data_IF_309133439991
#
_entry.id   IF_309133439991
#
_cell.length_a   1.000
_cell.length_b   1.000
_cell.length_c   1.000
_cell.angle_alpha   90.00
_cell.angle_beta   90.00
_cell.angle_gamma   90.00
#
_symmetry.space_group_name_H-M   'P 1'
#
loop_
_entity.id
_entity.type
_entity.pdbx_description
1 polymer ?
#
# COMPACT_ATOMS: atom_id res chain seq x y z
N UNK A 1 11.60 -19.15 24.78
CA UNK A 1 10.20 -17.96 24.67
C UNK A 1 9.69 -16.82 25.26
N UNK A 2 10.93 -16.12 26.08
CA UNK A 2 10.75 -14.81 26.62
C UNK A 2 10.39 -13.44 25.77
N UNK A 3 11.53 -13.91 24.56
CA UNK A 3 11.93 -12.52 23.88
C UNK A 3 10.89 -12.71 22.37
N UNK A 4 9.86 -13.45 22.61
CA UNK A 4 8.61 -13.47 21.37
C UNK A 4 7.48 -13.00 21.97
N UNK A 5 6.95 -11.70 21.61
CA UNK A 5 5.43 -11.05 21.89
C UNK A 5 4.47 -12.10 21.97
N UNK A 6 4.28 -13.23 20.75
CA UNK A 6 3.51 -13.64 20.21
C UNK A 6 3.16 -14.77 20.85
N UNK A 7 2.30 -15.65 21.13
CA UNK A 7 2.25 -17.42 21.10
C UNK A 7 3.67 -17.94 22.29
N UNK A 8 3.21 -16.96 23.22
CA UNK A 8 4.18 -17.39 24.36
C UNK A 8 3.46 -18.55 25.29
N UNK A 9 3.48 -19.99 25.31
CA UNK A 9 3.18 -20.68 26.30
C UNK A 9 3.86 -21.16 27.24
N UNK A 10 2.72 -21.44 28.21
CA UNK A 10 3.51 -21.54 29.74
C UNK A 10 4.00 -23.07 29.45
N UNK A 11 5.41 -23.46 30.31
CA UNK A 11 6.07 -24.96 30.54
C UNK A 11 4.90 -25.74 30.38
N UNK A 12 3.70 -25.89 31.19
CA UNK A 12 3.11 -26.84 31.08
C UNK A 12 1.55 -26.94 29.94
N UNK A 13 1.87 -26.29 28.87
CA UNK A 13 1.12 -26.06 27.98
C UNK A 13 2.42 -26.68 26.38
N UNK A 14 3.19 -26.60 26.93
CA UNK A 14 4.19 -27.14 26.00
C UNK A 14 4.55 -28.44 26.02
N UNK A 15 4.15 -29.17 27.44
CA UNK A 15 3.84 -30.69 27.26
C UNK A 15 3.08 -31.38 27.07
N UNK A 16 2.03 -30.79 27.16
CA UNK A 16 0.45 -31.11 26.82
C UNK A 16 0.06 -30.81 24.95
N UNK A 17 1.33 -30.18 24.17
CA UNK A 17 0.70 -29.54 22.91
C UNK A 17 1.41 -30.33 21.94
N UNK A 18 0.65 -30.60 20.57
CA UNK A 18 1.17 -31.89 19.50
C UNK A 18 1.82 -30.21 18.70
N UNK A 19 3.33 -30.29 18.30
CA UNK A 19 3.66 -29.61 17.26
C UNK A 19 3.41 -29.82 16.19
N UNK A 20 2.17 -28.51 15.44
CA UNK A 20 2.04 -28.61 13.92
C UNK A 20 2.95 -27.95 13.66
N UNK A 21 2.99 -27.82 12.49
CA UNK A 21 4.04 -27.32 10.82
C UNK A 21 5.72 -27.94 11.35
N UNK A 22 6.41 -26.91 11.10
CA UNK A 22 8.30 -27.27 11.37
C UNK A 22 8.38 -27.66 12.99
N UNK A 23 8.79 -29.37 12.50
CA UNK A 23 9.11 -30.70 13.19
C UNK A 23 10.58 -30.58 13.44
N UNK A 24 11.23 -29.75 12.37
CA UNK A 24 12.91 -29.55 12.27
C UNK A 24 13.65 -28.59 11.97
N UNK A 25 14.87 -28.63 12.61
CA UNK A 25 15.57 -27.14 12.31
C UNK A 25 15.53 -27.03 10.47
N UNK A 26 15.67 -27.92 9.82
CA UNK A 26 15.65 -27.63 8.53
C UNK A 26 14.11 -27.05 7.82
N UNK A 27 12.98 -27.69 8.45
CA UNK A 27 11.62 -27.05 8.23
C UNK A 27 12.05 -25.71 8.78
N UNK A 28 12.04 -25.06 9.92
CA UNK A 28 12.19 -23.79 10.64
C UNK A 28 12.72 -22.69 9.42
N UNK A 29 14.28 -23.68 9.07
CA UNK A 29 15.07 -22.81 8.21
C UNK A 29 13.93 -22.38 6.60
N UNK A 30 13.36 -23.64 6.12
CA UNK A 30 12.62 -23.01 4.92
C UNK A 30 11.82 -22.61 5.42
N UNK A 31 10.35 -22.55 6.29
CA UNK A 31 9.45 -21.62 6.63
C UNK A 31 9.77 -19.85 6.44
N UNK A 32 11.13 -19.97 7.07
CA UNK A 32 12.00 -19.00 7.41
C UNK A 32 12.15 -18.00 6.18
N UNK A 33 12.75 -18.83 5.55
CA UNK A 33 13.20 -18.20 3.82
C UNK A 33 11.91 -17.93 3.10
N UNK A 34 10.81 -18.83 3.25
CA UNK A 34 9.60 -18.61 2.28
C UNK A 34 8.98 -17.41 2.70
N UNK A 35 8.95 -17.36 4.48
CA UNK A 35 8.09 -16.09 4.82
C UNK A 35 8.77 -14.55 4.61
N UNK A 36 10.44 -14.77 4.81
CA UNK A 36 11.55 -13.66 4.11
C UNK A 36 10.70 -13.17 2.41
N UNK A 37 10.16 -14.11 1.76
CA UNK A 37 10.38 -13.85 0.51
C UNK A 37 8.97 -13.61 0.33
N UNK A 38 8.24 -14.01 0.98
CA UNK A 38 6.96 -13.75 0.42
C UNK A 38 6.53 -11.94 1.28
N UNK A 39 7.08 -11.37 2.46
CA UNK A 39 7.20 -10.47 2.63
C UNK A 39 8.30 -9.39 1.98
N UNK A 40 9.38 -9.71 1.59
CA UNK A 40 9.48 -9.02 0.37
C UNK A 40 9.07 -9.03 -0.95
N UNK A 41 8.36 -9.46 -1.58
CA UNK A 41 7.35 -9.52 -2.57
C UNK A 41 6.08 -8.31 -1.86
N UNK A 42 5.37 -9.12 -0.67
CA UNK A 42 4.92 -7.56 -0.17
C UNK A 42 4.98 -6.65 -0.33
N UNK A 43 6.41 -6.13 0.04
CA UNK A 43 6.90 -4.92 0.11
C UNK A 43 6.94 -3.84 -1.31
N UNK A 44 7.17 -4.88 -2.41
CA UNK A 44 7.14 -4.34 -3.88
C UNK A 44 5.46 -3.96 -4.05
N UNK A 45 4.41 -4.82 -4.30
CA UNK A 45 3.41 -4.87 -4.12
C UNK A 45 2.77 -3.49 -3.85
N UNK A 46 3.00 -2.80 -2.32
CA UNK A 46 2.56 -2.07 -1.76
C UNK A 46 3.88 -0.89 -2.63
N UNK A 47 4.78 -0.54 -2.48
CA UNK A 47 5.13 0.06 -3.53
C UNK A 47 4.85 0.44 -4.95
N UNK A 48 4.64 -0.50 -5.05
CA UNK A 48 3.72 -0.74 -6.65
C UNK A 48 2.75 -0.06 -6.96
N UNK A 49 1.42 -0.43 -5.82
CA UNK A 49 0.90 0.12 -5.65
C UNK A 49 0.07 1.37 -5.45
N UNK A 50 1.13 2.27 -4.43
CA UNK A 50 1.34 3.84 -4.50
C UNK A 50 1.50 4.53 -5.88
N UNK A 51 2.94 3.58 -6.44
CA UNK A 51 2.88 4.30 -7.96
C UNK A 51 1.64 4.57 -8.28
N UNK A 52 0.83 3.64 -8.93
CA UNK A 52 -0.06 3.28 -9.71
C UNK A 52 -1.04 3.75 -9.45
N UNK A 53 -1.48 4.35 -8.30
CA UNK A 53 -2.24 4.91 -7.40
C UNK A 53 -2.24 6.79 -7.96
N UNK A 54 -0.59 7.04 -7.69
CA UNK A 54 -0.56 8.91 -8.48
C UNK A 54 -0.57 8.81 -9.85
N UNK A 55 -0.47 7.63 -11.06
CA UNK A 55 -0.46 7.69 -11.99
C UNK A 55 -1.94 7.77 -12.48
N UNK A 56 -2.97 7.11 -11.44
CA UNK A 56 -4.46 7.23 -11.56
C UNK A 56 -4.69 8.07 -11.73
N UNK A 57 -4.37 9.10 -10.59
CA UNK A 57 -4.37 10.48 -10.12
C UNK A 57 -4.48 11.61 -11.08
N UNK A 58 -2.90 11.19 -11.66
CA UNK A 58 -2.84 12.24 -12.87
C UNK A 58 -3.21 11.93 -14.35
N UNK A 59 -4.30 10.97 -14.05
CA UNK A 59 -5.13 10.31 -15.39
C UNK A 59 -5.96 11.02 -15.48
N UNK A 60 -6.42 10.76 -14.33
CA UNK A 60 -7.90 11.29 -13.79
C UNK A 60 -8.18 12.72 -13.93
N UNK A 61 -7.03 13.96 -12.97
CA UNK A 61 -6.72 15.10 -13.25
C UNK A 61 -6.85 15.58 -15.07
N UNK A 62 -5.98 14.64 -15.55
CA UNK A 62 -5.65 15.25 -16.98
C UNK A 62 -7.46 15.32 -18.34
N UNK A 63 -7.79 13.89 -17.50
CA UNK A 63 -9.33 13.53 -17.79
C UNK A 63 -10.14 15.01 -17.62
N UNK A 64 -10.30 15.33 -16.48
CA UNK A 64 -11.27 16.56 -15.82
C UNK A 64 -10.93 17.85 -16.48
N UNK A 65 -9.43 18.55 -16.93
CA UNK A 65 -8.67 19.56 -17.42
C UNK A 65 -9.01 19.29 -18.80
N UNK A 66 -9.14 17.88 -19.15
CA UNK A 66 -9.77 18.17 -20.99
C UNK A 66 -10.91 18.48 -21.10
N UNK A 67 -12.15 17.76 -19.94
CA UNK A 67 -13.28 18.05 -20.04
C UNK A 67 -13.43 19.52 -19.87
N UNK A 68 -12.84 20.24 -19.33
CA UNK A 68 -13.11 21.73 -18.60
C UNK A 68 -12.52 22.86 -19.35
N UNK A 69 -11.85 22.25 -20.73
CA UNK A 69 -11.21 22.91 -21.87
C UNK A 69 -12.12 23.71 -22.45
N UNK A 70 -13.32 23.54 -22.44
CA UNK A 70 -14.36 24.59 -23.02
C UNK A 70 -15.40 25.07 -22.16
N UNK A 71 -15.65 25.00 -20.95
CA UNK A 71 -15.98 25.62 -19.84
C UNK A 71 -15.32 27.09 -20.12
N UNK A 72 -16.37 28.43 -19.67
CA UNK A 72 -15.81 29.46 -19.33
C UNK A 72 -15.24 30.30 -18.18
N UNK A 73 -15.50 29.04 -17.16
CA UNK A 73 -14.37 29.24 -16.33
C UNK A 73 -13.42 28.06 -16.52
N UNK A 74 -11.81 28.33 -16.27
CA UNK A 74 -10.89 27.50 -16.52
C UNK A 74 -10.48 27.54 -15.18
N UNK A 75 -10.19 25.94 -14.82
CA UNK A 75 -9.44 26.13 -12.99
C UNK A 75 -8.28 26.55 -13.61
N UNK A 76 -7.34 26.83 -12.34
CA UNK A 76 -6.16 27.44 -11.93
C UNK A 76 -5.23 26.77 -10.94
N UNK A 77 -4.14 26.64 -12.03
CA UNK A 77 -3.52 25.72 -10.82
C UNK A 77 -2.96 25.95 -9.50
N UNK A 78 -2.58 25.60 -8.76
CA UNK A 78 -1.86 25.83 -7.38
C UNK A 78 -0.61 25.76 -7.19
N UNK A 79 -0.82 24.19 -7.37
CA UNK A 79 0.26 23.48 -7.33
C UNK A 79 0.58 22.38 -8.12
N UNK A 80 2.03 22.46 -8.38
CA UNK A 80 2.57 21.85 -9.88
C UNK A 80 2.16 19.96 -9.46
N UNK A 81 2.07 19.17 -10.21
CA UNK A 81 2.38 17.78 -9.79
C UNK A 81 4.16 17.21 -9.63
N UNK A 82 4.50 16.44 -8.67
CA UNK A 82 5.33 15.87 -8.80
C UNK A 82 5.74 14.34 -9.31
N UNK A 83 6.64 13.85 -9.13
CA UNK A 83 6.50 12.62 -9.56
C UNK A 83 5.90 11.55 -8.40
N UNK A 84 5.46 11.67 -7.30
CA UNK A 84 4.97 11.11 -5.87
C UNK A 84 3.67 11.66 -5.97
N UNK A 85 3.05 12.68 -6.81
CA UNK A 85 1.71 13.29 -6.51
C UNK A 85 1.28 14.02 -8.11
N UNK A 86 -0.25 14.49 -8.12
CA UNK A 86 -0.89 14.49 -8.73
C UNK A 86 -0.92 16.53 -8.44
N UNK A 87 -1.03 17.15 -9.55
CA UNK A 87 -0.84 18.36 -9.63
C UNK A 87 -2.53 18.72 -8.88
N UNK A 88 -2.35 20.00 -7.95
CA UNK A 88 -3.61 20.37 -7.45
C UNK A 88 -3.95 21.63 -8.64
N UNK A 89 -5.37 21.38 -8.46
CA UNK A 89 -6.23 22.61 -9.58
C UNK A 89 -7.42 23.24 -8.82
N UNK A 90 -7.46 24.03 -8.66
CA UNK A 90 -8.67 24.99 -8.32
C UNK A 90 -9.89 24.94 -9.37
N UNK A 91 -10.88 24.75 -9.26
CA UNK A 91 -12.27 25.16 -10.33
C UNK A 91 -13.09 25.85 -9.06
N UNK A 92 -12.75 27.28 -10.28
CA UNK A 92 -13.70 28.57 -10.28
C UNK A 92 -15.09 27.94 -10.59
N UNK A 93 -16.25 28.07 -8.98
CA UNK A 93 -17.59 27.08 -9.35
C UNK A 93 -18.29 28.60 -9.61
N UNK A 94 -18.85 29.21 -10.19
CA UNK A 94 -20.18 30.18 -10.54
C UNK A 94 -21.27 29.03 -10.15
N UNK A 95 -22.21 29.23 -9.25
CA UNK A 95 -23.08 28.69 -8.79
C UNK A 95 -23.96 28.66 -10.11
N UNK A 96 -25.10 27.91 -10.39
CA UNK A 96 -25.88 27.60 -11.23
C UNK A 96 -27.07 28.48 -10.43
N UNK A 97 -27.45 30.00 -11.53
CA UNK A 97 -28.80 30.70 -10.76
C UNK A 97 -29.80 29.58 -10.85
#
# INVERSE_FOLDING_TARGET
MISRKFNRLRKKDIAAKNVIGAESKKDVKKADRLRRSRYSELMKRQRRAKELEVVAAKLQLKKHLAQSKNSELQPVMEKPGTVDSAGIWRWTYERKR
#
